data_IF_554184825048
#
_entry.id   IF_554184825048
#
_cell.length_a   1.000
_cell.length_b   1.000
_cell.length_c   1.000
_cell.angle_alpha   90.00
_cell.angle_beta   90.00
_cell.angle_gamma   90.00
#
_symmetry.space_group_name_H-M   'P 1'
#
loop_
_entity.id
_entity.type
_entity.pdbx_description
1 polymer ?
#
# COMPACT_ATOMS: atom_id res chain seq x y z
N UNK A 1 13.09 -51.33 25.56
CA UNK A 1 13.28 -50.59 24.04
C UNK A 1 12.31 -49.61 24.40
N UNK A 2 11.30 -48.94 25.41
CA UNK A 2 10.27 -47.68 25.39
C UNK A 2 10.74 -46.73 24.93
N UNK A 3 12.01 -45.91 25.83
CA UNK A 3 12.10 -44.91 25.90
C UNK A 3 12.75 -43.80 25.05
N UNK A 4 13.24 -44.63 24.08
CA UNK A 4 13.54 -43.82 22.58
C UNK A 4 12.39 -43.20 21.94
N UNK A 5 11.07 -43.81 21.79
CA UNK A 5 10.08 -43.39 20.99
C UNK A 5 9.22 -42.04 21.27
N UNK A 6 9.62 -41.87 22.58
CA UNK A 6 8.41 -40.81 23.45
C UNK A 6 9.47 -39.75 22.90
N UNK A 7 10.94 -39.37 23.13
CA UNK A 7 11.70 -38.20 22.64
C UNK A 7 11.22 -38.05 21.21
N UNK A 8 11.12 -38.64 20.62
CA UNK A 8 11.25 -38.48 18.70
C UNK A 8 10.37 -37.78 18.65
N UNK A 9 9.10 -38.51 19.02
CA UNK A 9 7.90 -38.04 18.77
C UNK A 9 7.46 -36.60 19.28
N UNK A 10 8.10 -35.98 20.95
CA UNK A 10 8.17 -34.61 21.74
C UNK A 10 8.96 -34.18 21.02
N UNK A 11 9.76 -34.08 19.91
CA UNK A 11 11.20 -33.52 19.37
C UNK A 11 10.14 -32.89 18.05
N UNK A 12 9.76 -33.93 17.16
CA UNK A 12 8.98 -33.67 16.00
C UNK A 12 7.28 -32.99 15.89
N UNK A 13 6.64 -32.79 17.26
CA UNK A 13 5.79 -32.40 17.58
C UNK A 13 6.00 -30.90 17.75
N UNK A 14 7.19 -30.44 18.50
CA UNK A 14 8.44 -29.21 19.02
C UNK A 14 8.96 -28.73 17.58
N UNK A 15 8.85 -29.16 16.50
CA UNK A 15 9.93 -28.78 15.49
C UNK A 15 8.17 -28.43 14.59
N UNK A 16 6.79 -28.88 14.67
CA UNK A 16 5.74 -28.72 14.00
C UNK A 16 5.16 -27.31 14.81
N UNK A 17 5.61 -27.78 16.12
CA UNK A 17 5.58 -26.00 16.90
C UNK A 17 6.10 -24.78 16.65
N UNK A 18 7.13 -25.19 16.04
CA UNK A 18 8.12 -24.16 15.64
C UNK A 18 7.63 -22.99 15.41
N UNK A 19 7.50 -21.82 15.93
CA UNK A 19 6.65 -20.56 16.04
C UNK A 19 6.73 -20.03 14.46
N UNK A 20 5.90 -20.53 13.47
CA UNK A 20 5.21 -20.11 12.46
C UNK A 20 5.43 -18.85 12.69
N UNK A 21 6.40 -17.93 12.55
CA UNK A 21 7.06 -16.55 12.32
C UNK A 21 6.04 -15.90 12.05
N UNK A 22 5.44 -14.98 12.80
CA UNK A 22 3.99 -13.95 12.75
C UNK A 22 4.40 -12.66 11.65
N UNK A 23 3.84 -13.10 10.73
CA UNK A 23 3.88 -12.34 9.49
C UNK A 23 3.60 -11.09 9.35
N UNK A 24 3.97 -10.14 8.85
CA UNK A 24 4.42 -8.83 9.19
C UNK A 24 3.92 -7.55 7.84
N UNK A 25 2.69 -6.65 8.13
CA UNK A 25 3.04 -5.46 7.02
C UNK A 25 3.15 -4.43 7.78
N UNK A 26 3.21 -3.66 6.39
CA UNK A 26 3.52 -1.74 7.11
C UNK A 26 2.25 -1.29 6.14
N UNK A 27 1.30 -0.40 6.37
CA UNK A 27 -0.05 0.22 5.95
C UNK A 27 0.56 1.40 6.23
N UNK A 28 0.88 2.52 5.30
CA UNK A 28 0.94 3.63 5.12
C UNK A 28 -0.28 4.50 4.39
N UNK A 29 -0.39 5.10 5.22
CA UNK A 29 -2.12 5.91 5.43
C UNK A 29 -2.81 4.69 5.95
N UNK A 30 -2.62 4.42 6.89
CA UNK A 30 -3.63 3.26 7.85
C UNK A 30 -4.92 3.56 8.60
N UNK A 31 -5.09 4.92 8.69
CA UNK A 31 -6.22 5.76 9.35
C UNK A 31 -6.50 6.23 8.24
N UNK A 32 -6.53 5.99 6.89
CA UNK A 32 -7.28 6.61 6.06
C UNK A 32 -8.33 5.63 5.46
N UNK A 33 -9.49 5.42 4.43
CA UNK A 33 -10.31 4.51 4.46
C UNK A 33 -9.94 3.12 4.07
N UNK A 34 -9.12 2.98 2.90
CA UNK A 34 -8.75 1.77 2.43
C UNK A 34 -7.67 0.85 3.56
N UNK A 35 -7.03 1.99 4.29
CA UNK A 35 -5.82 1.68 5.20
C UNK A 35 -6.46 1.08 6.77
N UNK A 36 -7.39 1.74 6.89
CA UNK A 36 -8.54 1.33 8.12
C UNK A 36 -8.83 -0.14 7.66
N UNK A 37 -9.36 -0.01 6.66
CA UNK A 37 -9.36 -1.53 5.85
C UNK A 37 -8.84 -2.64 6.17
N UNK A 38 -7.44 -2.11 5.38
CA UNK A 38 -6.25 -2.95 5.36
C UNK A 38 -6.01 -3.56 6.54
N UNK A 39 -5.53 -2.42 7.42
CA UNK A 39 -5.34 -2.76 9.30
C UNK A 39 -6.16 -3.89 9.49
N UNK A 40 -8.05 -3.64 9.65
CA UNK A 40 -8.58 -4.90 10.47
C UNK A 40 -8.68 -6.19 9.23
N UNK A 41 -8.66 -5.91 7.70
CA UNK A 41 -8.33 -7.11 7.30
C UNK A 41 -7.50 -8.18 7.35
N UNK A 42 -5.80 -7.48 7.36
CA UNK A 42 -4.78 -7.82 8.24
C UNK A 42 -4.66 -8.79 9.51
N UNK A 43 -5.35 -8.02 10.18
CA UNK A 43 -5.22 -8.32 11.79
C UNK A 43 -5.89 -9.30 12.20
N UNK A 44 -7.21 -9.22 11.10
CA UNK A 44 -8.45 -10.44 11.37
C UNK A 44 -7.38 -12.21 10.97
N UNK A 45 -6.79 -11.86 9.93
CA UNK A 45 -5.51 -13.13 9.42
C UNK A 45 -4.63 -13.32 10.69
N UNK A 46 -4.26 -12.32 12.27
CA UNK A 46 -3.45 -13.00 12.54
C UNK A 46 -2.56 -12.07 12.18
N UNK A 47 -2.17 -11.44 11.36
CA UNK A 47 -0.61 -10.53 10.88
C UNK A 47 -0.53 -9.48 11.95
N UNK A 48 0.83 -9.03 12.02
CA UNK A 48 1.27 -8.52 12.93
C UNK A 48 1.24 -6.69 11.63
N UNK A 49 0.74 -5.69 11.95
CA UNK A 49 0.06 -4.79 11.12
C UNK A 49 1.26 -3.22 12.17
N UNK A 50 1.85 -2.73 11.51
CA UNK A 50 2.35 -1.44 11.61
C UNK A 50 1.75 -0.27 10.93
N UNK A 51 0.94 0.87 11.29
CA UNK A 51 0.34 1.60 10.56
C UNK A 51 1.14 3.20 10.62
N UNK A 52 1.18 3.42 9.63
CA UNK A 52 1.91 4.66 9.22
C UNK A 52 1.05 5.50 9.10
N UNK A 53 0.83 7.01 9.90
CA UNK A 53 -0.45 7.56 9.52
C UNK A 53 0.08 9.11 10.49
N UNK A 54 -0.85 10.11 10.18
CA UNK A 54 -1.25 11.64 10.59
C UNK A 54 -1.62 11.26 12.16
N UNK A 55 -2.65 10.31 12.15
CA UNK A 55 -3.41 9.74 13.13
C UNK A 55 -3.35 8.35 13.90
N UNK A 56 -3.26 7.90 14.63
CA UNK A 56 -3.13 6.83 15.31
C UNK A 56 -4.31 5.64 14.80
N UNK A 57 -3.96 4.64 14.96
CA UNK A 57 -5.33 3.21 14.38
C UNK A 57 -4.78 2.30 15.59
N UNK A 58 -6.08 2.61 16.44
CA UNK A 58 -5.57 1.15 17.47
C UNK A 58 -6.29 0.02 17.11
N UNK A 59 -6.41 -0.48 16.50
CA UNK A 59 -6.16 -1.67 15.66
C UNK A 59 -5.63 -2.40 15.03
N UNK A 60 -4.21 -1.40 14.37
CA UNK A 60 -2.89 -2.10 14.38
C UNK A 60 -1.68 -2.64 15.92
N UNK A 61 -1.20 -2.79 15.60
CA UNK A 61 -0.12 -3.56 16.30
C UNK A 61 0.78 -2.53 16.89
N UNK A 62 1.28 -2.07 16.10
CA UNK A 62 2.25 -0.69 16.37
C UNK A 62 2.20 0.60 15.66
N UNK A 63 2.47 1.47 15.59
CA UNK A 63 2.02 2.99 15.39
C UNK A 63 2.93 3.30 14.91
N UNK A 64 3.50 4.13 13.80
CA UNK A 64 4.34 5.10 13.53
C UNK A 64 3.74 6.58 13.17
N UNK A 65 3.16 7.86 14.27
CA UNK A 65 2.53 9.18 13.82
C UNK A 65 3.35 10.05 13.63
N UNK A 66 2.63 10.13 11.99
CA UNK A 66 4.03 11.08 11.13
C UNK A 66 3.39 12.51 11.47
N UNK A 67 3.78 13.22 11.76
CA UNK A 67 4.53 15.14 12.13
C UNK A 67 4.06 15.51 10.67
N UNK A 68 3.26 16.45 10.15
CA UNK A 68 2.70 17.24 9.42
C UNK A 68 4.08 18.24 9.12
N UNK A 69 4.87 18.26 7.99
CA UNK A 69 5.72 19.16 7.60
C UNK A 69 5.76 19.92 6.36
N UNK A 70 6.49 20.79 6.48
CA UNK A 70 7.28 21.43 5.08
C UNK A 70 8.47 20.91 4.35
N UNK A 71 9.43 20.24 4.95
CA UNK A 71 10.54 19.06 4.69
C UNK A 71 10.00 17.78 4.12
N UNK A 72 9.91 17.50 2.63
CA UNK A 72 10.33 15.82 2.85
C UNK A 72 11.27 15.23 3.07
N UNK A 73 12.50 15.63 3.18
CA UNK A 73 13.55 14.57 3.85
C UNK A 73 13.06 14.70 5.63
N UNK A 74 12.86 15.50 6.24
CA UNK A 74 12.42 15.18 7.72
C UNK A 74 11.31 14.65 8.31
N UNK A 75 10.03 14.64 6.99
CA UNK A 75 8.72 13.33 7.08
C UNK A 75 9.61 12.19 6.53
N UNK A 76 10.49 11.99 5.56
CA UNK A 76 11.15 11.16 5.24
C UNK A 76 11.82 10.17 6.67
N UNK A 77 12.55 10.87 6.84
CA UNK A 77 13.68 10.62 8.23
C UNK A 77 12.82 10.20 9.52
N UNK A 78 11.84 11.60 9.89
CA UNK A 78 10.87 10.74 11.00
C UNK A 78 10.43 9.22 10.99
N UNK A 79 9.88 8.92 9.65
CA UNK A 79 8.85 7.71 9.43
C UNK A 79 10.10 6.77 9.34
N UNK A 80 10.74 6.74 8.89
CA UNK A 80 12.20 6.02 8.35
C UNK A 80 12.94 5.41 9.99
N UNK A 81 13.00 6.44 10.71
CA UNK A 81 13.13 5.94 12.23
C UNK A 81 11.98 5.50 13.18
N UNK A 82 10.93 5.94 12.46
CA UNK A 82 9.84 5.44 13.62
C UNK A 82 9.36 4.05 13.46
N UNK A 83 9.59 3.74 12.04
CA UNK A 83 9.54 2.18 11.59
C UNK A 83 10.94 1.22 12.22
N UNK A 84 11.72 1.93 12.34
CA UNK A 84 13.60 1.17 12.52
C UNK A 84 13.34 0.81 13.84
N UNK A 85 12.51 1.79 14.81
CA UNK A 85 12.34 0.99 16.29
C UNK A 85 11.50 0.06 16.83
N UNK A 86 10.27 0.18 15.41
CA UNK A 86 9.44 -0.85 15.53
C UNK A 86 9.87 -1.85 15.06
N UNK A 87 10.57 -2.42 14.09
CA UNK A 87 11.19 -3.52 13.46
C UNK A 87 12.65 -3.96 13.68
N UNK A 88 12.83 -2.75 14.11
CA UNK A 88 14.76 -3.27 14.38
C UNK A 88 15.43 -3.78 12.93
N UNK A 89 15.63 -5.26 12.98
CA UNK A 89 16.19 -5.83 11.72
C UNK A 89 15.41 -6.79 11.18
N UNK A 90 13.83 -6.90 11.63
CA UNK A 90 13.00 -7.61 11.30
C UNK A 90 12.35 -7.32 9.94
N UNK A 91 11.64 -8.40 9.11
CA UNK A 91 11.14 -7.77 7.66
C UNK A 91 9.48 -8.09 7.87
N UNK A 92 9.02 -7.33 6.77
CA UNK A 92 7.80 -7.58 6.50
C UNK A 92 7.79 -8.39 4.96
N UNK A 93 6.33 -9.18 5.09
CA UNK A 93 6.02 -9.71 4.08
C UNK A 93 5.31 -8.17 3.02
N UNK A 94 4.88 -7.82 3.16
CA UNK A 94 4.21 -6.56 2.51
C UNK A 94 4.66 -4.72 2.79
N UNK A 95 4.09 -4.17 2.53
CA UNK A 95 4.13 -2.43 2.27
C UNK A 95 3.38 -2.36 1.80
N UNK A 96 2.05 -1.13 1.91
CA UNK A 96 1.09 -0.91 1.13
C UNK A 96 0.75 0.68 1.53
N UNK A 97 1.54 1.30 0.42
CA UNK A 97 1.25 2.73 0.44
C UNK A 97 -0.13 3.30 -0.16
N UNK A 98 -1.33 3.07 0.63
CA UNK A 98 -2.00 3.48 0.52
C UNK A 98 -3.12 5.06 1.14
N UNK A 99 -2.50 5.79 1.37
CA UNK A 99 -2.30 7.00 1.63
C UNK A 99 -2.03 8.27 0.34
N UNK A 100 -3.08 8.50 0.30
CA UNK A 100 -3.37 9.74 -1.22
C UNK A 100 -4.20 10.74 -0.60
N UNK A 101 -3.91 11.60 -1.41
CA UNK A 101 -4.97 12.67 -2.14
C UNK A 101 -5.82 12.74 -3.51
N UNK A 102 -6.89 13.70 -3.03
CA UNK A 102 -7.07 14.07 -4.53
C UNK A 102 -7.97 15.46 -4.35
N UNK A 103 -7.40 16.25 -6.09
CA UNK A 103 -7.87 17.69 -5.83
C UNK A 103 -8.32 18.01 -7.49
N UNK A 104 -9.31 18.61 -7.90
CA UNK A 104 -9.55 18.99 -8.90
C UNK A 104 -8.97 20.46 -9.22
N UNK A 105 -9.09 20.96 -10.63
CA UNK A 105 -8.34 22.63 -10.24
C UNK A 105 -8.02 22.15 -11.93
N UNK A 106 -8.15 23.10 -12.80
CA UNK A 106 -7.31 23.11 -14.07
C UNK A 106 -6.27 23.97 -13.96
N UNK A 107 -5.52 24.46 -15.47
CA UNK A 107 -4.51 25.43 -15.19
C UNK A 107 -4.75 26.42 -14.90
N UNK A 108 -6.07 27.08 -14.91
CA UNK A 108 -6.48 28.59 -14.60
C UNK A 108 -6.74 28.42 -12.96
N UNK A 109 -7.12 27.23 -12.29
CA UNK A 109 -7.72 27.17 -10.57
C UNK A 109 -6.45 28.30 -9.92
N UNK A 110 -7.03 29.17 -9.10
CA UNK A 110 -6.75 29.72 -7.76
C UNK A 110 -5.67 28.58 -7.27
N UNK A 111 -6.27 27.64 -6.88
CA UNK A 111 -5.41 26.56 -6.16
C UNK A 111 -4.29 25.71 -6.89
N UNK A 112 -4.19 26.08 -7.90
CA UNK A 112 -3.39 24.96 -8.67
C UNK A 112 -1.86 24.83 -7.50
N UNK A 113 -1.25 26.53 -7.20
CA UNK A 113 -0.13 26.02 -6.31
C UNK A 113 -0.07 25.22 -5.28
N UNK A 114 -1.85 25.61 -4.41
CA UNK A 114 -1.55 24.53 -2.54
C UNK A 114 -1.53 23.55 -3.52
N UNK A 115 -2.51 23.17 -4.77
CA UNK A 115 -2.91 21.48 -4.54
C UNK A 115 -1.83 20.95 -5.41
N UNK A 116 -0.93 21.58 -6.33
CA UNK A 116 0.61 20.83 -6.76
C UNK A 116 1.44 19.96 -5.29
N UNK A 117 1.56 21.40 -4.62
CA UNK A 117 2.19 20.61 -3.40
C UNK A 117 1.82 20.42 -2.43
N UNK A 118 0.22 19.92 -1.82
CA UNK A 118 -0.63 18.94 -1.58
C UNK A 118 -0.38 17.55 -2.22
N UNK A 119 -0.99 17.38 -3.42
CA UNK A 119 -1.33 16.08 -4.29
C UNK A 119 0.69 15.76 -3.98
N UNK A 120 1.51 16.42 -4.29
CA UNK A 120 3.00 15.92 -4.10
C UNK A 120 3.30 15.44 -2.63
N UNK A 121 3.35 16.01 -1.65
CA UNK A 121 3.58 15.72 -0.63
C UNK A 121 2.26 14.49 0.16
N UNK A 122 1.31 13.95 -0.04
CA UNK A 122 0.13 13.21 -0.28
C UNK A 122 0.07 12.25 -1.25
N UNK A 123 0.81 11.93 -2.55
CA UNK A 123 1.07 10.51 -3.23
C UNK A 123 2.14 10.82 -3.62
N UNK A 124 3.11 11.34 -3.68
CA UNK A 124 4.56 11.16 -4.27
C UNK A 124 5.29 11.02 -2.94
N UNK A 125 5.18 11.83 -1.83
CA UNK A 125 6.27 11.48 -0.58
C UNK A 125 5.99 10.39 0.11
N UNK A 126 5.03 10.09 0.33
CA UNK A 126 4.43 8.47 0.94
C UNK A 126 5.20 7.52 -0.16
N UNK A 127 4.67 7.45 -1.51
CA UNK A 127 5.00 6.28 -2.05
C UNK A 127 6.58 6.64 -2.04
N UNK A 128 7.02 7.19 -1.99
CA UNK A 128 9.02 7.64 -2.18
C UNK A 128 9.32 7.04 -0.77
N UNK A 129 8.89 7.31 -0.04
CA UNK A 129 9.23 6.83 1.83
C UNK A 129 8.95 5.18 1.50
N UNK A 130 7.65 4.80 1.29
CA UNK A 130 7.46 3.15 0.90
C UNK A 130 8.40 2.59 0.64
N UNK A 131 9.02 3.06 -0.81
CA UNK A 131 10.01 2.67 -2.02
C UNK A 131 11.63 2.12 -0.65
N UNK A 132 11.71 3.59 0.17
CA UNK A 132 12.95 3.49 1.00
C UNK A 132 12.85 2.47 1.86
N UNK A 133 11.58 2.37 2.53
CA UNK A 133 11.40 1.27 3.67
C UNK A 133 11.37 -0.19 3.20
N UNK A 134 10.76 -0.43 1.56
CA UNK A 134 10.90 -1.78 1.05
C UNK A 134 12.44 -2.39 1.01
N UNK A 135 13.26 -1.28 0.71
CA UNK A 135 14.48 -1.64 0.15
C UNK A 135 15.33 -2.09 1.89
N UNK A 136 15.04 -1.75 2.74
CA UNK A 136 15.30 -2.02 3.97
C UNK A 136 14.50 -3.30 4.84
N UNK A 137 13.24 -3.62 4.79
CA UNK A 137 12.05 -4.19 5.37
C UNK A 137 11.62 -5.32 5.12
N UNK A 138 11.65 -4.84 3.84
CA UNK A 138 10.73 -6.11 2.94
C UNK A 138 11.73 -7.14 2.86
N UNK A 139 11.23 -8.41 3.32
CA UNK A 139 11.50 -9.96 2.55
C UNK A 139 11.79 -10.03 0.89
N UNK A 140 13.03 -11.07 0.91
CA UNK A 140 12.75 -11.17 -0.53
C UNK A 140 11.49 -12.26 -0.63
N UNK A 141 11.16 -11.53 -2.12
CA UNK A 141 9.83 -12.55 -2.73
C UNK A 141 8.56 -11.45 -1.91
N UNK A 142 9.01 -10.53 -1.53
CA UNK A 142 7.66 -9.47 -0.86
C UNK A 142 6.99 -9.05 -1.70
N UNK A 143 5.87 -7.96 -1.17
CA UNK A 143 5.39 -7.11 -1.99
C UNK A 143 5.28 -5.37 -1.70
N UNK A 144 5.24 -4.42 -2.30
CA UNK A 144 5.19 -3.22 -2.27
C UNK A 144 4.42 -2.86 -3.02
N UNK A 145 2.98 -2.30 -2.34
CA UNK A 145 2.04 -1.92 -3.71
C UNK A 145 1.67 0.08 -3.71
N UNK A 146 2.17 0.36 -4.34
CA UNK A 146 1.74 2.29 -4.14
C UNK A 146 0.16 2.12 -4.63
N UNK A 147 -0.59 3.36 -4.64
CA UNK A 147 -1.48 3.79 -5.16
C UNK A 147 -1.45 4.96 -6.37
N UNK A 148 -2.04 4.45 -7.66
CA UNK A 148 -1.70 5.54 -8.57
C UNK A 148 -3.38 5.55 -8.86
N UNK A 149 -3.74 6.22 -9.96
CA UNK A 149 -5.17 6.24 -10.51
C UNK A 149 -5.27 5.64 -11.91
N UNK A 150 -6.68 5.15 -12.15
CA UNK A 150 -7.11 5.32 -13.67
C UNK A 150 -6.85 6.04 -14.69
N UNK A 151 -7.69 7.19 -13.93
CA UNK A 151 -7.44 8.70 -14.54
C UNK A 151 -6.28 9.31 -15.06
N UNK A 152 -5.07 8.93 -14.49
CA UNK A 152 -3.96 9.49 -15.05
C UNK A 152 -3.10 8.84 -15.80
N UNK A 153 -3.47 7.48 -16.44
CA UNK A 153 -3.40 7.08 -17.50
C UNK A 153 -3.58 7.57 -18.53
N UNK A 154 -4.19 8.49 -18.81
CA UNK A 154 -4.46 9.94 -19.42
C UNK A 154 -4.15 10.93 -19.33
N UNK A 155 -4.68 12.18 -20.12
CA UNK A 155 -4.67 13.71 -19.96
C UNK A 155 -5.98 14.00 -19.14
N UNK A 156 -5.28 14.67 -17.42
CA UNK A 156 -5.92 14.67 -16.89
C UNK A 156 -6.09 16.29 -16.36
N UNK A 157 -6.77 17.16 -17.40
CA UNK A 157 -7.10 18.53 -17.78
C UNK A 157 -7.76 19.53 -16.59
N UNK A 158 -8.84 19.23 -16.10
CA UNK A 158 -9.66 19.05 -14.93
C UNK A 158 -9.22 18.67 -13.66
N UNK A 159 -8.12 17.70 -12.97
CA UNK A 159 -7.45 18.15 -12.46
C UNK A 159 -5.71 17.47 -12.28
N UNK A 160 -4.90 18.55 -12.72
CA UNK A 160 -3.97 18.84 -13.27
C UNK A 160 -3.03 18.10 -11.75
N UNK A 161 -3.04 18.89 -11.19
CA UNK A 161 -1.99 18.69 -9.65
C UNK A 161 -1.90 17.02 -9.72
N UNK A 162 -3.42 16.68 -9.38
CA UNK A 162 -3.44 15.39 -9.18
C UNK A 162 -3.35 14.82 -10.13
N UNK A 163 -3.08 14.41 -11.60
CA UNK A 163 -3.08 13.80 -12.49
C UNK A 163 -1.43 13.51 -12.62
N UNK A 164 -0.83 14.97 -12.44
CA UNK A 164 0.70 14.95 -12.82
C UNK A 164 1.26 13.73 -11.31
N UNK A 165 0.63 13.86 -10.20
CA UNK A 165 1.18 13.01 -8.60
C UNK A 165 1.32 11.83 -9.17
N UNK A 166 -0.27 11.28 -9.48
CA UNK A 166 -0.45 9.95 -9.74
C UNK A 166 0.25 9.34 -11.35
N UNK A 167 0.78 9.96 -12.08
CA UNK A 167 1.46 9.71 -12.98
C UNK A 167 3.12 9.88 -12.71
N UNK A 168 3.39 10.09 -11.57
CA UNK A 168 4.66 9.92 -10.98
C UNK A 168 5.12 9.22 -10.29
N UNK A 169 3.55 8.47 -9.58
CA UNK A 169 3.74 7.31 -8.80
C UNK A 169 3.82 5.76 -9.82
N UNK A 170 2.77 6.52 -10.87
CA UNK A 170 3.14 5.31 -11.70
C UNK A 170 4.11 4.93 -12.37
N UNK A 171 4.99 5.77 -12.97
CA UNK A 171 6.76 6.18 -13.24
C UNK A 171 7.40 5.12 -12.18
N UNK A 172 8.00 5.69 -10.66
CA UNK A 172 8.08 5.36 -10.09
C UNK A 172 7.64 3.37 -9.91
N UNK A 173 6.42 2.92 -9.99
CA UNK A 173 6.13 1.95 -10.18
C UNK A 173 7.02 1.46 -11.05
N UNK A 174 6.95 1.48 -12.25
CA UNK A 174 7.46 1.01 -13.54
C UNK A 174 8.90 0.81 -13.54
N UNK A 175 9.54 1.74 -12.63
CA UNK A 175 11.12 1.84 -12.54
C UNK A 175 11.73 1.08 -11.46
N UNK A 176 10.83 0.60 -10.38
CA UNK A 176 10.79 -0.51 -9.38
C UNK A 176 10.74 -1.65 -9.90
N UNK A 177 9.88 -2.22 -10.98
CA UNK A 177 9.83 -2.89 -12.02
C UNK A 177 11.05 -3.46 -12.28
N UNK A 178 12.21 -2.57 -12.85
CA UNK A 178 13.34 -2.90 -13.60
C UNK A 178 14.31 -3.70 -12.91
N UNK A 179 15.38 -3.73 -13.58
CA UNK A 179 16.49 -4.65 -12.76
C UNK A 179 17.14 -3.50 -12.26
N UNK A 180 17.69 -3.55 -11.19
CA UNK A 180 19.01 -2.69 -10.29
C UNK A 180 18.02 -1.82 -9.63
N UNK A 181 16.67 -1.99 -9.55
CA UNK A 181 15.58 -1.16 -8.82
C UNK A 181 16.16 -0.69 -7.26
N UNK A 182 17.06 -1.46 -6.62
CA UNK A 182 17.45 -1.47 -5.43
C UNK A 182 16.21 -2.01 -4.26
N UNK A 183 15.66 -2.83 -5.05
CA UNK A 183 14.73 -3.71 -4.18
C UNK A 183 15.10 -5.53 -3.71
N UNK A 184 14.48 -5.58 -3.01
CA UNK A 184 15.20 -6.96 -2.33
C UNK A 184 14.68 -7.84 -3.80
N UNK A 185 15.89 -9.13 -3.48
CA UNK A 185 15.50 -10.22 -4.81
C UNK A 185 14.60 -10.85 -4.70
N UNK A 186 13.57 -10.80 -5.92
CA UNK A 186 12.16 -11.59 -6.33
C UNK A 186 11.33 -10.80 -5.31
N UNK A 187 11.13 -9.44 -5.05
CA UNK A 187 10.37 -8.52 -4.46
C UNK A 187 9.42 -8.28 -5.81
N UNK A 188 8.17 -7.63 -5.40
CA UNK A 188 7.48 -7.18 -6.26
C UNK A 188 7.20 -5.62 -6.10
N UNK A 189 6.92 -5.04 -7.03
CA UNK A 189 5.89 -3.56 -6.79
C UNK A 189 5.39 -3.20 -8.03
N UNK A 190 3.54 -3.00 -7.43
CA UNK A 190 3.01 -2.75 -8.13
C UNK A 190 2.03 -1.75 -7.49
N UNK A 191 1.37 -0.95 -8.91
CA UNK A 191 0.68 -0.14 -8.38
C UNK A 191 -0.93 -0.20 -8.18
N UNK A 192 -1.66 0.27 -7.60
CA UNK A 192 -3.35 -0.68 -8.02
C UNK A 192 -3.93 1.25 -8.56
N UNK A 193 -4.54 1.18 -9.75
CA UNK A 193 -5.48 1.99 -10.14
C UNK A 193 -6.46 2.10 -9.95
N UNK A 194 -7.26 2.32 -9.10
CA UNK A 194 -8.84 2.60 -8.40
C UNK A 194 -9.06 3.82 -9.88
N UNK A 195 -10.55 3.52 -10.44
CA UNK A 195 -11.47 4.75 -11.06
C UNK A 195 -12.17 5.57 -9.66
N UNK A 196 -12.47 4.87 -8.43
CA UNK A 196 -13.56 5.11 -7.70
C UNK A 196 -13.54 4.14 -6.45
N UNK A 197 -12.60 4.61 -5.50
CA UNK A 197 -13.21 3.86 -4.37
C UNK A 197 -14.47 3.92 -3.41
N UNK A 198 -14.85 3.11 -3.55
CA UNK A 198 -15.81 3.36 -2.37
C UNK A 198 -15.27 3.70 -0.54
N UNK A 199 -15.30 5.32 -0.50
CA UNK A 199 -15.08 5.75 0.62
C UNK A 199 -16.33 6.21 1.28
N UNK A 200 -16.36 6.28 3.02
CA UNK A 200 -17.21 7.36 3.07
C UNK A 200 -17.35 9.02 2.75
N UNK A 201 -15.79 9.14 2.27
CA UNK A 201 -15.94 10.40 2.39
C UNK A 201 -16.58 10.65 0.74
N UNK A 202 -15.93 9.45 -0.08
CA UNK A 202 -16.88 9.68 -1.72
C UNK A 202 -17.96 9.73 -1.25
N UNK A 203 -19.07 8.95 -0.67
CA UNK A 203 -20.45 8.75 -0.28
C UNK A 203 -20.83 9.96 0.24
N UNK A 204 -19.92 10.61 0.82
CA UNK A 204 -20.26 12.11 1.72
C UNK A 204 -20.81 13.47 0.09
N UNK A 205 -19.77 12.94 -0.43
CA UNK A 205 -19.44 14.45 -1.63
C UNK A 205 -20.41 14.29 -2.46
N UNK A 206 -20.26 12.86 -3.11
CA UNK A 206 -20.62 12.10 -4.69
C UNK A 206 -22.24 11.58 -3.97
N UNK A 207 -23.11 12.14 -2.83
CA UNK A 207 -24.20 11.47 -2.26
C UNK A 207 -25.52 10.83 -3.76
N UNK A 208 -25.19 11.03 -4.83
CA UNK A 208 -26.30 10.39 -5.58
C UNK A 208 -25.54 9.79 -7.09
N UNK A 209 -24.24 9.51 -6.68
CA UNK A 209 -23.48 8.55 -7.65
C UNK A 209 -24.06 7.39 -7.77
N UNK A 210 -23.72 6.60 -8.89
CA UNK A 210 -23.34 5.14 -8.83
C UNK A 210 -22.88 4.72 -8.43
N UNK A 211 -23.11 3.78 -7.04
CA UNK A 211 -22.29 3.27 -5.72
C UNK A 211 -21.58 1.85 -6.43
N UNK A 212 -22.57 1.02 -7.61
CA UNK A 212 -22.35 0.13 -8.35
C UNK A 212 -21.60 -0.07 -8.82
N UNK A 213 -20.60 1.34 -9.63
CA UNK A 213 -19.25 1.25 -10.06
C UNK A 213 -18.34 1.81 -9.36
N UNK A 214 -18.27 1.67 -7.88
CA UNK A 214 -17.60 2.10 -7.20
C UNK A 214 -16.39 0.61 -6.52
N UNK A 215 -15.26 0.66 -6.84
CA UNK A 215 -14.69 -0.28 -6.30
C UNK A 215 -14.75 -0.48 -4.15
N UNK A 216 -15.04 -1.23 -4.21
CA UNK A 216 -15.18 -1.36 -2.48
C UNK A 216 -13.79 -1.80 -2.01
N UNK A 217 -13.62 -1.44 -1.09
CA UNK A 217 -12.75 -1.27 -0.33
C UNK A 217 -11.75 -2.94 0.28
N UNK A 218 -13.14 -3.86 0.51
CA UNK A 218 -12.72 -5.13 0.96
C UNK A 218 -12.23 -6.27 -0.24
N UNK A 219 -12.81 -5.17 -1.57
CA UNK A 219 -11.72 -6.46 -2.56
C UNK A 219 -10.43 -5.72 -2.56
N UNK A 220 -9.93 -4.98 -2.63
CA UNK A 220 -8.55 -3.77 -2.44
C UNK A 220 -7.73 -4.73 -1.37
N UNK A 221 -8.56 -4.86 -0.14
CA UNK A 221 -7.70 -5.47 0.68
C UNK A 221 -7.34 -7.29 0.49
N UNK A 222 -8.44 -8.09 -0.03
CA UNK A 222 -8.48 -9.00 -0.92
C UNK A 222 -7.22 -9.54 -1.69
N UNK A 223 -7.37 -8.18 -2.21
CA UNK A 223 -6.20 -8.67 -3.54
C UNK A 223 -5.01 -8.07 -3.03
N UNK A 224 -4.42 -7.57 -1.97
CA UNK A 224 -3.40 -6.94 -1.52
C UNK A 224 -3.28 -8.38 -0.56
N UNK A 225 -3.66 -8.92 -0.12
CA UNK A 225 -3.56 -10.13 0.53
C UNK A 225 -3.58 -11.24 -0.16
N UNK A 226 -3.94 -11.51 -1.34
CA UNK A 226 -3.88 -12.68 -2.14
C UNK A 226 -2.71 -12.31 -3.11
N UNK A 227 -2.18 -11.26 -3.23
CA UNK A 227 -0.54 -10.90 -4.28
C UNK A 227 0.60 -10.99 -3.31
N UNK A 228 0.11 -10.42 -1.25
CA UNK A 228 1.14 -10.83 -0.18
C UNK A 228 1.66 -12.31 -0.47
N UNK A 229 0.66 -13.25 -0.34
CA UNK A 229 0.49 -14.47 -0.60
C UNK A 229 1.19 -15.65 -1.74
N UNK A 230 1.59 -14.28 -2.94
CA UNK A 230 2.26 -14.97 -4.02
C UNK A 230 0.53 -15.79 -5.19
N UNK A 231 -0.76 -15.44 -4.74
CA UNK A 231 -1.66 -15.96 -5.43
C UNK A 231 -2.36 -14.87 -6.31
N UNK A 232 -1.85 -15.43 -7.87
CA UNK A 232 -2.82 -14.17 -8.92
C UNK A 232 -1.88 -13.03 -9.20
N UNK A 233 -0.56 -12.88 -8.32
CA UNK A 233 0.47 -12.02 -8.54
C UNK A 233 0.98 -11.28 -9.50
N UNK A 234 0.63 -10.22 -10.14
CA UNK A 234 0.72 -9.49 -11.45
C UNK A 234 3.00 -9.80 -11.58
N UNK A 235 3.44 -9.29 -12.65
CA UNK A 235 4.57 -9.01 -12.39
C UNK A 235 4.94 -8.00 -11.94
N UNK A 236 6.28 -7.78 -11.29
CA UNK A 236 7.23 -6.69 -10.98
C UNK A 236 6.87 -5.17 -11.69
N UNK A 237 6.48 -4.18 -11.55
CA UNK A 237 6.22 -2.99 -11.86
C UNK A 237 4.98 -2.48 -12.66
N UNK A 238 4.11 -3.56 -12.84
CA UNK A 238 2.75 -3.69 -13.06
C UNK A 238 1.85 -2.38 -12.94
N UNK A 239 0.95 -1.70 -13.81
CA UNK A 239 -0.06 -0.79 -13.61
C UNK A 239 -1.37 -1.50 -13.11
N UNK A 240 -1.88 -2.09 -12.50
CA UNK A 240 -3.08 -2.65 -12.39
C UNK A 240 -4.65 -1.99 -12.25
N UNK A 241 -5.20 -1.91 -13.03
CA UNK A 241 -6.80 -0.89 -13.26
C UNK A 241 -7.42 -1.63 -12.16
N UNK A 242 -8.06 -1.22 -11.34
CA UNK A 242 -9.31 -1.59 -10.85
C UNK A 242 -10.95 -0.83 -11.20
N UNK A 243 -11.46 -1.56 -12.27
CA UNK A 243 -12.26 -0.94 -12.41
C UNK A 243 -13.63 -2.02 -12.31
N UNK A 244 -14.92 -1.53 -11.52
CA UNK A 244 -16.68 -1.93 -11.10
C UNK A 244 -17.09 -2.03 -11.90
N UNK A 245 -18.02 -2.75 -12.25
CA UNK A 245 -19.08 -2.27 -12.93
C UNK A 245 -20.20 -3.41 -12.44
N UNK A 246 -21.10 -3.04 -11.77
CA UNK A 246 -22.43 -3.90 -11.38
C UNK A 246 -21.70 -4.50 -10.65
N UNK A 247 -21.05 -3.90 -9.79
CA UNK A 247 -20.63 -4.36 -8.40
C UNK A 247 -19.53 -5.20 -8.39
N UNK A 248 -19.17 -5.73 -9.90
CA UNK A 248 -17.94 -6.76 -9.60
C UNK A 248 -16.91 -6.09 -10.46
N UNK A 249 -15.58 -6.24 -9.28
CA UNK A 249 -14.41 -4.90 -10.01
C UNK A 249 -13.46 -6.23 -10.22
N UNK A 250 -12.68 -5.98 -11.41
CA UNK A 250 -11.77 -6.63 -12.39
C UNK A 250 -10.43 -5.70 -12.11
N UNK A 251 -9.63 -6.81 -11.68
CA UNK A 251 -8.28 -6.02 -11.43
C UNK A 251 -7.46 -6.73 -13.22
N UNK A 252 -6.96 -5.49 -13.66
CA UNK A 252 -6.52 -5.74 -15.07
C UNK A 252 -4.77 -5.41 -14.72
N UNK A 253 -3.71 -5.96 -15.12
CA UNK A 253 -2.25 -5.30 -15.40
C UNK A 253 -2.56 -5.10 -16.84
N UNK A 254 -2.14 -3.53 -16.70
CA UNK A 254 -1.70 -2.55 -18.29
C UNK A 254 -1.07 -3.51 -18.62
N UNK A 255 -0.69 -4.05 -20.05
CA UNK A 255 0.19 -3.84 -20.55
C UNK A 255 1.25 -2.87 -20.95
N UNK A 256 2.93 -3.09 -20.68
CA UNK A 256 3.55 -1.98 -20.40
C UNK A 256 3.52 -1.54 -22.07
N UNK A 257 3.88 -0.14 -22.26
CA UNK A 257 4.20 0.69 -23.38
C UNK A 257 5.47 0.50 -23.03
#
# INVERSE_FOLDING_TARGET
MFTFGIFLTLMVLNYSLASREVKKVIVYGGKGALGTESVRYFRAKHWWVVSVDVRVNKEANANVKVKMTESFTDQAKQVTVGVSKLLGVEKVDAIFCVAGGQAEGNAKAKSLYKYADLMWKQNVWTSTICTHLATRYLRVGGLLTLTGAKVALGPTAESVSFGMAKASVHQLTRSLGGPNSGLPPRSVALAILPVTLDTPTNRKIMPNADVSSWTPLNHVTQLFFKWTVGKSRPPSGSLVELVTTNGKTVATPIKSV
#
